data_IF_133237901323
#
_entry.id   IF_133237901323
#
_cell.length_a   1.000
_cell.length_b   1.000
_cell.length_c   1.000
_cell.angle_alpha   90.00
_cell.angle_beta   90.00
_cell.angle_gamma   90.00
#
_symmetry.space_group_name_H-M   'P 1'
#
loop_
_entity.id
_entity.type
_entity.pdbx_description
1 polymer ?
#
# COMPACT_ATOMS: atom_id res chain seq x y z
N UNK A 1 -10.10 -38.48 46.36
CA UNK A 1 -9.40 -37.46 45.66
C UNK A 1 -9.56 -37.18 43.55
N UNK A 2 -10.04 -36.46 43.56
CA UNK A 2 -9.24 -34.95 43.00
C UNK A 2 -8.61 -35.29 41.65
N UNK A 3 -8.84 -34.24 40.79
CA UNK A 3 -10.24 -33.37 40.31
C UNK A 3 -9.57 -33.51 38.40
N UNK A 4 -10.84 -33.36 37.74
CA UNK A 4 -10.94 -32.98 36.66
C UNK A 4 -10.73 -31.72 36.30
N UNK A 5 -10.33 -30.89 35.47
CA UNK A 5 -10.39 -29.03 35.01
C UNK A 5 -11.36 -28.93 34.57
N UNK A 6 -12.40 -28.81 34.55
CA UNK A 6 -13.04 -27.67 34.60
C UNK A 6 -12.69 -26.96 33.96
N UNK A 7 -12.70 -25.95 32.77
CA UNK A 7 -12.00 -24.19 32.46
C UNK A 7 -13.26 -24.35 31.41
N UNK A 8 -14.21 -23.36 32.66
CA UNK A 8 -15.42 -22.75 31.70
C UNK A 8 -15.22 -21.51 31.71
N UNK A 9 -14.42 -21.09 30.39
CA UNK A 9 -13.89 -19.69 30.09
C UNK A 9 -15.57 -19.10 29.58
N UNK A 10 -16.44 -18.45 30.09
CA UNK A 10 -17.43 -17.13 29.65
C UNK A 10 -17.22 -16.28 28.57
N UNK A 11 -18.21 -16.29 27.53
CA UNK A 11 -18.36 -15.59 26.41
C UNK A 11 -17.05 -15.28 25.41
N UNK A 12 -17.29 -16.31 24.08
CA UNK A 12 -17.68 -15.81 23.04
C UNK A 12 -18.32 -16.67 22.20
N UNK A 13 -19.45 -15.75 21.29
CA UNK A 13 -20.55 -15.65 20.58
C UNK A 13 -20.09 -17.04 19.46
N UNK A 14 -19.13 -17.65 19.90
CA UNK A 14 -18.73 -18.01 18.05
C UNK A 14 -17.56 -19.64 18.78
N UNK A 15 -18.29 -20.47 17.72
CA UNK A 15 -17.92 -21.99 17.71
C UNK A 15 -16.07 -21.43 17.65
N UNK A 16 -15.53 -22.49 17.96
CA UNK A 16 -14.00 -22.88 18.07
C UNK A 16 -13.69 -22.89 16.75
N UNK A 17 -12.25 -22.46 16.71
CA UNK A 17 -12.09 -22.42 15.10
C UNK A 17 -11.83 -24.08 14.59
N UNK A 18 -12.32 -23.91 13.23
CA UNK A 18 -12.10 -25.03 12.52
C UNK A 18 -10.45 -25.42 12.73
N UNK A 19 -9.99 -26.45 12.66
CA UNK A 19 -8.57 -26.75 12.01
C UNK A 19 -8.70 -27.78 11.17
N UNK A 20 -7.95 -27.34 9.70
CA UNK A 20 -7.75 -28.44 8.92
C UNK A 20 -6.52 -28.29 8.79
N UNK A 21 -5.65 -29.96 8.43
CA UNK A 21 -4.76 -30.30 7.92
C UNK A 21 -4.69 -30.39 6.18
N UNK A 22 -3.39 -29.92 6.26
CA UNK A 22 -2.58 -29.75 5.08
C UNK A 22 -1.38 -30.28 4.66
N UNK A 23 -1.21 -30.39 3.81
CA UNK A 23 0.64 -31.52 3.74
C UNK A 23 0.91 -29.52 3.12
N UNK A 24 1.79 -29.96 2.97
CA UNK A 24 3.36 -29.03 2.48
C UNK A 24 2.52 -28.42 1.46
N UNK A 25 2.70 -28.99 0.21
CA UNK A 25 2.45 -28.90 -1.25
C UNK A 25 0.63 -27.96 -1.57
N UNK A 26 -0.28 -28.60 -0.58
CA UNK A 26 -1.86 -28.24 -0.27
C UNK A 26 -1.80 -26.86 -0.09
N UNK A 27 -1.00 -26.41 1.31
CA UNK A 27 -0.98 -24.92 1.77
C UNK A 27 0.23 -24.13 1.13
N UNK A 28 1.23 -24.53 0.22
CA UNK A 28 1.46 -24.04 -0.73
C UNK A 28 0.53 -23.12 -1.76
N UNK A 29 0.19 -24.07 -2.36
CA UNK A 29 -1.39 -23.74 -3.29
C UNK A 29 -2.12 -23.01 -3.25
N UNK A 30 -2.50 -23.15 -1.82
CA UNK A 30 -3.98 -22.35 -1.39
C UNK A 30 -3.12 -21.10 -0.76
N UNK A 31 -1.73 -20.77 -0.72
CA UNK A 31 -1.14 -19.36 -0.53
C UNK A 31 -0.63 -18.63 -1.40
N UNK A 32 -0.67 -19.33 -2.32
CA UNK A 32 -0.25 -18.94 -3.95
C UNK A 32 -1.86 -18.30 -4.51
N UNK A 33 -2.88 -19.39 -4.26
CA UNK A 33 -4.11 -18.75 -4.88
C UNK A 33 -5.25 -17.90 -4.10
N UNK A 34 -4.56 -17.72 -3.03
CA UNK A 34 -4.80 -16.66 -2.11
C UNK A 34 -4.21 -14.97 -1.91
N UNK A 35 -2.81 -15.08 -2.99
CA UNK A 35 -2.50 -14.17 -3.01
C UNK A 35 -2.16 -13.01 -2.13
N UNK A 36 -2.98 -11.81 -1.85
CA UNK A 36 -2.66 -10.95 -0.96
C UNK A 36 -3.86 -10.93 0.25
N UNK A 37 -4.72 -11.74 -0.12
CA UNK A 37 -5.97 -12.40 1.39
C UNK A 37 -5.08 -13.21 2.13
N UNK A 38 -5.30 -13.01 3.60
CA UNK A 38 -4.95 -14.08 4.63
C UNK A 38 -5.95 -15.82 4.15
N UNK A 39 -5.34 -16.79 4.13
CA UNK A 39 -5.33 -17.85 3.44
C UNK A 39 -7.30 -18.49 4.45
N UNK A 40 -7.17 -18.14 5.75
CA UNK A 40 -8.46 -18.31 5.93
C UNK A 40 -9.80 -17.63 5.17
N UNK A 41 -9.79 -16.36 5.25
CA UNK A 41 -10.61 -15.82 4.25
C UNK A 41 -10.52 -15.68 2.57
N UNK A 42 -9.25 -16.83 2.51
CA UNK A 42 -9.17 -17.04 0.99
C UNK A 42 -10.05 -18.26 0.74
N UNK A 43 -9.91 -19.32 2.13
CA UNK A 43 -10.37 -20.47 2.28
C UNK A 43 -11.96 -20.63 2.29
N UNK A 44 -12.80 -19.75 3.10
CA UNK A 44 -14.05 -19.37 3.05
C UNK A 44 -14.72 -18.63 2.03
N UNK A 45 -13.86 -17.57 1.55
CA UNK A 45 -14.65 -17.29 0.47
C UNK A 45 -14.89 -18.06 -0.56
N UNK A 46 -13.88 -19.30 -1.30
CA UNK A 46 -14.06 -20.47 -1.85
C UNK A 46 -15.66 -21.39 -1.24
N UNK A 47 -15.75 -21.79 0.24
CA UNK A 47 -16.15 -22.55 0.43
C UNK A 47 -17.76 -21.91 0.71
N UNK A 48 -18.02 -20.68 0.75
CA UNK A 48 -19.56 -20.19 0.78
C UNK A 48 -19.40 -19.34 -0.34
N UNK A 49 -19.10 -19.03 -1.82
CA UNK A 49 -19.16 -18.63 -2.84
C UNK A 49 -18.88 -17.28 -2.78
N UNK A 50 -18.27 -15.91 -1.56
CA UNK A 50 -17.88 -15.69 -1.41
C UNK A 50 -19.46 -14.16 -0.91
N UNK A 51 -20.27 -14.67 -0.66
CA UNK A 51 -21.50 -14.01 -0.34
C UNK A 51 -21.45 -13.62 1.13
N UNK A 52 -20.54 -14.07 2.02
CA UNK A 52 -19.95 -13.64 3.23
C UNK A 52 -19.78 -12.29 3.87
N UNK A 53 -20.58 -11.01 4.59
CA UNK A 53 -20.41 -9.89 4.56
C UNK A 53 -18.87 -10.42 5.65
N UNK A 54 -18.10 -9.43 4.87
CA UNK A 54 -16.57 -9.53 5.65
C UNK A 54 -16.87 -8.78 7.05
N UNK A 55 -16.13 -10.08 8.16
CA UNK A 55 -15.77 -9.59 9.41
C UNK A 55 -15.19 -8.97 9.61
N UNK A 56 -15.43 -7.50 9.84
CA UNK A 56 -14.83 -6.57 10.92
C UNK A 56 -13.91 -7.12 11.51
N UNK A 57 -12.75 -7.14 11.00
CA UNK A 57 -11.10 -7.89 12.13
C UNK A 57 -9.87 -6.81 11.58
N UNK A 58 -9.91 -6.33 12.78
CA UNK A 58 -8.44 -5.45 12.63
C UNK A 58 -8.01 -5.48 11.82
N UNK A 59 -7.57 -4.91 10.86
CA UNK A 59 -6.44 -4.90 9.43
C UNK A 59 -5.20 -5.48 9.87
N UNK A 60 -4.57 -6.39 10.40
CA UNK A 60 -3.38 -7.10 10.50
C UNK A 60 -2.65 -6.47 9.11
N UNK A 61 -1.97 -5.15 9.38
CA UNK A 61 -1.17 -4.85 8.40
C UNK A 61 -0.97 -5.57 7.29
N UNK A 62 -1.56 -5.21 5.81
CA UNK A 62 -1.09 -5.94 4.55
C UNK A 62 0.14 -5.47 4.62
N UNK A 63 0.70 -7.26 4.33
CA UNK A 63 1.94 -6.93 4.32
C UNK A 63 2.71 -6.59 3.23
N UNK A 64 3.47 -5.49 3.47
CA UNK A 64 4.09 -4.86 2.13
C UNK A 64 4.43 -4.90 0.94
N UNK A 65 4.01 -4.65 0.03
CA UNK A 65 4.60 -5.61 -0.77
C UNK A 65 5.97 -5.50 -1.00
N UNK A 66 7.24 -5.72 -1.15
CA UNK A 66 8.60 -5.27 -1.27
C UNK A 66 8.57 -3.77 -2.18
N UNK A 67 7.67 -3.36 -3.01
CA UNK A 67 7.81 -2.27 -3.43
C UNK A 67 7.39 -1.01 -2.69
N UNK A 68 6.77 -1.21 -1.96
CA UNK A 68 6.22 -0.20 -0.85
C UNK A 68 7.21 0.29 -0.06
N UNK A 69 8.37 -0.26 0.12
CA UNK A 69 9.54 0.49 0.82
C UNK A 69 10.32 1.23 -0.15
N UNK A 70 10.66 0.67 -0.96
CA UNK A 70 11.42 1.35 -2.30
C UNK A 70 10.66 2.61 -3.07
N UNK A 71 9.13 2.38 -2.74
CA UNK A 71 9.25 3.26 -2.96
C UNK A 71 8.52 4.38 -2.07
N UNK A 72 8.57 4.13 -0.75
CA UNK A 72 8.42 5.13 0.37
C UNK A 72 9.97 5.77 0.65
N UNK A 73 10.74 5.44 0.21
CA UNK A 73 12.39 5.59 -0.10
C UNK A 73 12.26 6.63 -1.20
N UNK A 74 12.32 6.38 -2.01
CA UNK A 74 11.76 7.47 -3.02
C UNK A 74 11.12 8.76 -3.04
N UNK A 75 9.50 8.73 -2.45
CA UNK A 75 9.00 9.34 -1.89
C UNK A 75 9.82 10.52 -1.17
N UNK A 76 10.52 9.73 -0.04
CA UNK A 76 11.53 10.18 1.28
C UNK A 76 12.64 11.40 0.59
N UNK A 77 13.43 11.06 -0.56
CA UNK A 77 14.71 11.36 -1.27
C UNK A 77 13.66 12.68 -2.12
N UNK A 78 12.34 12.14 -2.77
CA UNK A 78 11.95 13.60 -3.74
C UNK A 78 11.30 14.55 -2.38
N UNK A 79 11.10 14.10 -1.31
CA UNK A 79 10.59 15.27 -0.59
C UNK A 79 12.16 16.18 0.55
N UNK A 80 12.80 15.59 0.16
CA UNK A 80 14.32 15.89 0.35
C UNK A 80 14.95 16.58 -1.17
N UNK A 81 14.71 16.43 -1.64
CA UNK A 81 15.44 17.20 -3.00
C UNK A 81 14.84 18.27 -3.32
N UNK A 82 14.58 19.37 -1.99
CA UNK A 82 13.97 20.82 -2.11
C UNK A 82 13.29 21.30 -3.28
N UNK A 83 12.88 20.64 -4.35
CA UNK A 83 12.33 21.10 -5.29
C UNK A 83 11.82 22.52 -5.36
N UNK A 84 10.98 22.65 -4.36
CA UNK A 84 10.30 24.12 -3.92
C UNK A 84 11.21 24.95 -3.83
N UNK A 85 12.44 25.06 -3.01
CA UNK A 85 13.00 25.81 -2.86
C UNK A 85 13.88 26.45 -4.20
N UNK A 86 14.68 25.64 -4.70
CA UNK A 86 15.10 25.38 -5.96
C UNK A 86 14.20 26.23 -6.78
N UNK A 87 12.66 25.70 -7.16
CA UNK A 87 11.98 27.06 -7.85
C UNK A 87 11.70 28.26 -7.10
N UNK A 88 12.04 28.67 -5.93
CA UNK A 88 11.54 29.66 -5.27
C UNK A 88 13.25 30.24 -5.82
N UNK A 89 14.36 29.83 -6.29
CA UNK A 89 15.33 30.37 -6.39
C UNK A 89 15.70 30.91 -7.83
N UNK A 90 15.45 30.44 -8.53
CA UNK A 90 14.61 30.26 -10.37
C UNK A 90 13.82 31.61 -9.90
N UNK A 91 12.48 31.34 -9.37
CA UNK A 91 11.54 32.87 -9.33
C UNK A 91 12.33 33.94 -9.30
N UNK A 92 13.09 34.02 -8.05
CA UNK A 92 14.12 35.18 -7.57
C UNK A 92 14.72 35.91 -8.67
N UNK A 93 15.45 34.82 -9.26
CA UNK A 93 16.63 34.70 -10.46
C UNK A 93 16.01 35.74 -12.24
N UNK A 94 14.90 34.98 -11.73
CA UNK A 94 13.99 35.38 -13.21
C UNK A 94 13.43 36.63 -13.04
N UNK A 95 12.96 37.18 -11.75
CA UNK A 95 12.45 38.29 -11.55
C UNK A 95 13.67 39.90 -10.88
N UNK A 96 14.53 39.33 -10.65
CA UNK A 96 15.94 40.19 -10.41
C UNK A 96 16.50 40.20 -11.51
N UNK A 97 15.88 39.54 -12.99
CA UNK A 97 16.79 39.44 -13.98
C UNK A 97 18.11 39.03 -14.29
N UNK A 98 18.55 38.30 -13.37
CA UNK A 98 19.88 37.58 -12.94
C UNK A 98 19.67 35.75 -14.13
N UNK A 99 18.83 35.35 -14.41
CA UNK A 99 18.25 34.67 -15.05
C UNK A 99 17.41 35.32 -16.16
N UNK A 100 17.83 34.93 -18.07
CA UNK A 100 17.41 35.38 -19.01
C UNK A 100 16.54 34.18 -19.05
N UNK A 101 14.83 35.04 -18.98
CA UNK A 101 13.92 34.19 -18.94
C UNK A 101 13.73 34.56 -20.55
N UNK A 102 14.49 33.30 -21.39
CA UNK A 102 13.94 33.37 -22.81
C UNK A 102 12.77 32.41 -22.74
N UNK A 103 11.64 32.33 -23.84
CA UNK A 103 10.88 31.62 -24.23
C UNK A 103 11.08 29.81 -23.99
N UNK A 104 12.26 29.55 -24.47
CA UNK A 104 13.20 28.40 -24.03
C UNK A 104 12.88 28.15 -23.14
N UNK A 105 13.98 28.88 -22.48
CA UNK A 105 13.95 28.33 -21.12
C UNK A 105 12.80 28.46 -20.10
N UNK A 106 11.74 29.09 -20.48
CA UNK A 106 10.25 28.85 -19.77
C UNK A 106 9.76 27.70 -20.04
N UNK A 107 9.99 26.94 -21.53
CA UNK A 107 9.17 25.91 -21.96
C UNK A 107 10.38 24.69 -21.13
N UNK A 108 11.30 24.85 -21.44
CA UNK A 108 12.29 23.67 -20.47
C UNK A 108 11.85 23.99 -18.73
N UNK A 109 11.26 24.94 -18.06
CA UNK A 109 11.05 24.93 -17.09
C UNK A 109 9.51 24.44 -16.65
N UNK A 110 8.43 24.09 -17.60
CA UNK A 110 7.30 24.02 -17.81
C UNK A 110 7.31 22.39 -17.73
N UNK A 111 8.08 22.18 -19.17
CA UNK A 111 7.91 20.75 -19.09
C UNK A 111 8.71 20.10 -18.05
N UNK A 112 9.59 20.59 -17.45
CA UNK A 112 10.39 20.06 -15.87
C UNK A 112 9.22 19.99 -14.72
N UNK A 113 8.69 20.71 -14.80
CA UNK A 113 7.29 20.73 -13.86
C UNK A 113 6.23 19.60 -13.63
N UNK A 114 6.12 19.21 -15.24
CA UNK A 114 5.24 18.15 -15.63
C UNK A 114 5.61 17.02 -15.70
N UNK A 115 7.14 17.13 -15.62
CA UNK A 115 7.72 16.09 -15.69
C UNK A 115 7.38 15.26 -13.83
N UNK A 116 8.12 16.39 -13.04
CA UNK A 116 7.96 15.74 -11.68
C UNK A 116 6.33 15.56 -11.05
N UNK A 117 5.79 16.27 -11.57
CA UNK A 117 4.36 16.20 -11.53
C UNK A 117 3.66 14.43 -11.78
N UNK A 118 4.18 14.03 -13.43
CA UNK A 118 4.07 12.78 -13.80
C UNK A 118 4.76 11.95 -12.92
N UNK A 119 5.66 12.03 -12.66
CA UNK A 119 6.38 10.74 -11.73
C UNK A 119 5.85 10.74 -10.40
N UNK A 120 5.08 12.07 -9.88
CA UNK A 120 4.55 11.82 -8.09
C UNK A 120 3.02 11.32 -8.52
N UNK A 121 2.43 11.28 -9.62
CA UNK A 121 1.24 10.60 -9.74
C UNK A 121 1.42 9.37 -9.80
N UNK A 122 2.26 8.77 -10.90
CA UNK A 122 2.80 6.96 -11.32
C UNK A 122 3.19 6.81 -10.08
N UNK A 123 3.87 7.50 -9.43
CA UNK A 123 4.16 6.56 -7.90
C UNK A 123 3.24 6.80 -6.67
N UNK A 124 2.42 7.93 -6.12
CA UNK A 124 1.09 7.61 -6.02
C UNK A 124 0.15 6.26 -6.09
N UNK A 125 -0.23 6.18 -7.51
CA UNK A 125 -0.63 5.21 -8.04
C UNK A 125 -0.25 3.99 -7.94
N UNK A 126 1.46 3.68 -7.81
CA UNK A 126 1.47 1.93 -7.75
C UNK A 126 1.81 1.87 -5.66
N UNK A 127 1.77 2.62 -5.18
CA UNK A 127 1.32 2.91 -3.82
C UNK A 127 -0.12 2.69 -3.32
N UNK A 128 -1.19 2.43 -4.57
CA UNK A 128 -2.47 2.76 -3.94
C UNK A 128 -3.06 3.96 -3.70
N UNK A 129 -2.48 5.02 -3.17
CA UNK A 129 -3.09 6.17 -3.18
C UNK A 129 -3.87 6.98 -3.61
N UNK A 130 -4.17 6.54 -5.17
CA UNK A 130 -5.01 7.32 -6.05
C UNK A 130 -5.29 6.02 -7.00
N UNK A 131 -6.96 5.96 -6.74
CA UNK A 131 -7.76 4.89 -7.59
C UNK A 131 -7.91 5.11 -8.52
N UNK A 132 -7.29 4.41 -9.47
CA UNK A 132 -7.68 4.45 -10.48
C UNK A 132 -9.20 3.33 -11.14
N UNK A 133 -10.07 4.41 -10.95
CA UNK A 133 -11.06 3.87 -10.95
C UNK A 133 -11.02 3.81 -12.37
N UNK A 134 -11.29 2.83 -12.73
CA UNK A 134 -11.76 2.29 -14.29
C UNK A 134 -12.34 0.62 -14.38
#
# INVERSE_FOLDING_TARGET
>A
MSTSPSNSSKNSKLPTPFSLRLTFEERAALEQSAGNRPLGAYIRSKLFGGTEAPRKRRSRTRKPLKDEKALGELLGKLGESRLASNVNQLAKAANSGSLPVTPDTEKALQNACDDVRTMRILLMQALGYYSSEV
#
